data_IF_584391169847
#
_entry.id   IF_584391169847
#
_cell.length_a   1.000
_cell.length_b   1.000
_cell.length_c   1.000
_cell.angle_alpha   90.00
_cell.angle_beta   90.00
_cell.angle_gamma   90.00
#
_symmetry.space_group_name_H-M   'P 1'
#
loop_
_entity.id
_entity.type
_entity.pdbx_description
1 polymer ?
#
# COMPACT_ATOMS: atom_id res chain seq x y z
N UNK A 1 0.95 45.86 -18.18
CA UNK A 1 0.00 44.70 -17.72
C UNK A 1 0.65 43.78 -17.41
N UNK A 2 0.15 42.97 -16.06
CA UNK A 2 0.77 42.20 -15.48
C UNK A 2 -0.11 40.77 -15.73
N UNK A 3 0.56 40.19 -15.91
CA UNK A 3 0.34 38.60 -16.87
C UNK A 3 0.20 37.67 -15.10
N UNK A 4 -0.70 37.46 -14.99
CA UNK A 4 -1.06 36.82 -13.96
C UNK A 4 -0.70 35.42 -13.71
N UNK A 5 0.28 34.76 -13.49
CA UNK A 5 0.77 33.40 -13.15
C UNK A 5 -0.41 32.32 -12.42
N UNK A 6 -0.48 31.64 -13.15
CA UNK A 6 -2.05 30.53 -12.60
C UNK A 6 -1.12 29.77 -11.36
N UNK A 7 -1.17 28.86 -10.64
CA UNK A 7 -0.53 27.70 -10.49
C UNK A 7 -1.64 26.44 -10.74
N UNK A 8 -0.48 25.59 -11.21
CA UNK A 8 -0.80 24.07 -11.93
C UNK A 8 -0.30 22.90 -10.58
N UNK A 9 -1.57 22.27 -10.29
CA UNK A 9 -0.89 21.25 -9.62
C UNK A 9 -0.90 20.07 -11.05
N UNK A 10 0.55 19.42 -10.71
CA UNK A 10 1.56 18.79 -11.59
C UNK A 10 1.28 17.14 -10.83
N UNK A 11 0.82 16.36 -11.75
CA UNK A 11 1.99 14.68 -11.41
C UNK A 11 2.35 13.96 -12.19
N UNK A 12 3.52 13.73 -11.85
CA UNK A 12 4.28 13.40 -12.84
C UNK A 12 5.19 11.75 -12.31
N UNK A 13 6.72 11.10 -13.48
CA UNK A 13 7.35 10.56 -13.12
C UNK A 13 8.86 11.19 -13.22
N UNK A 14 9.63 11.24 -12.19
CA UNK A 14 10.92 11.75 -12.37
C UNK A 14 12.15 10.95 -12.45
N UNK A 15 12.73 10.46 -12.99
CA UNK A 15 14.03 9.67 -12.59
C UNK A 15 13.31 8.56 -12.04
N UNK A 16 11.90 7.60 -12.47
CA UNK A 16 10.98 6.77 -12.12
C UNK A 16 11.01 6.62 -10.56
N UNK A 17 10.53 8.12 -10.64
CA UNK A 17 9.71 7.82 -9.22
C UNK A 17 8.73 9.22 -9.53
N UNK A 18 7.43 8.92 -8.58
CA UNK A 18 6.37 9.54 -8.95
C UNK A 18 6.80 10.85 -8.41
N UNK A 19 6.12 12.07 -8.81
CA UNK A 19 6.68 13.27 -7.78
C UNK A 19 5.21 14.03 -8.49
N UNK A 20 4.87 14.89 -7.29
CA UNK A 20 3.72 15.83 -7.33
C UNK A 20 4.25 16.94 -6.51
N UNK A 21 3.59 18.33 -7.17
CA UNK A 21 4.32 19.74 -6.96
C UNK A 21 2.82 20.44 -7.67
N UNK A 22 3.17 21.80 -7.14
CA UNK A 22 2.88 22.73 -7.93
C UNK A 22 3.82 23.93 -8.89
N UNK A 23 3.65 24.09 -9.87
CA UNK A 23 3.99 25.15 -10.83
C UNK A 23 3.46 25.99 -11.06
N UNK A 24 3.90 27.73 -11.12
CA UNK A 24 3.71 28.33 -11.69
C UNK A 24 3.83 28.54 -13.12
N UNK A 25 2.44 28.82 -13.98
CA UNK A 25 2.68 29.37 -15.58
C UNK A 25 1.74 30.16 -15.68
N UNK A 26 1.87 31.20 -16.82
CA UNK A 26 1.04 31.23 -17.35
C UNK A 26 -0.33 30.69 -17.98
N UNK A 27 0.08 29.82 -18.62
CA UNK A 27 -0.98 28.46 -19.19
C UNK A 27 -0.28 27.32 -18.86
N UNK A 28 -1.12 25.92 -19.34
CA UNK A 28 -0.74 24.91 -19.20
C UNK A 28 0.19 24.45 -20.01
N UNK A 29 0.70 25.13 -21.20
CA UNK A 29 1.68 24.70 -22.41
C UNK A 29 2.95 25.16 -21.72
N UNK A 30 3.40 26.14 -20.94
CA UNK A 30 4.45 27.09 -20.11
C UNK A 30 4.69 25.98 -19.04
N UNK A 31 3.10 25.73 -18.31
CA UNK A 31 4.00 24.38 -17.12
C UNK A 31 4.44 23.36 -17.84
N UNK A 32 3.96 22.73 -18.98
CA UNK A 32 4.39 21.61 -19.48
C UNK A 32 5.56 21.68 -19.67
N UNK A 33 6.16 22.83 -20.26
CA UNK A 33 7.40 23.09 -20.79
C UNK A 33 8.24 22.74 -19.45
N UNK A 34 8.31 23.59 -18.68
CA UNK A 34 8.91 24.10 -17.70
C UNK A 34 9.31 22.55 -16.19
N UNK A 35 8.36 21.32 -16.80
CA UNK A 35 7.92 20.60 -15.83
C UNK A 35 8.68 19.34 -17.05
N UNK A 36 9.02 19.49 -18.29
CA UNK A 36 9.73 18.35 -19.18
C UNK A 36 11.62 19.17 -18.73
N UNK A 37 11.59 20.43 -18.82
CA UNK A 37 13.09 20.95 -18.69
C UNK A 37 13.33 20.17 -17.53
N UNK A 38 12.70 20.03 -16.14
CA UNK A 38 12.55 19.11 -14.99
C UNK A 38 13.08 17.46 -15.24
N UNK A 39 13.07 17.17 -16.46
CA UNK A 39 12.68 15.71 -16.45
C UNK A 39 11.92 14.97 -15.87
N UNK A 40 10.37 15.48 -15.78
CA UNK A 40 9.02 15.40 -14.86
C UNK A 40 8.38 14.68 -16.57
N UNK A 41 7.96 12.99 -16.41
CA UNK A 41 6.84 12.68 -17.24
C UNK A 41 5.58 13.18 -17.29
N UNK A 42 4.75 13.35 -17.55
CA UNK A 42 3.64 14.38 -16.85
C UNK A 42 2.32 13.69 -17.02
N UNK A 43 1.72 12.70 -16.00
CA UNK A 43 0.67 12.08 -15.90
C UNK A 43 -0.68 12.49 -15.76
N UNK A 44 -0.41 14.49 -14.76
CA UNK A 44 -1.50 15.14 -14.81
C UNK A 44 -1.55 16.39 -14.71
N UNK A 45 -2.16 17.57 -14.85
CA UNK A 45 -1.96 18.99 -14.69
C UNK A 45 -3.27 19.64 -14.53
N UNK A 46 -3.62 19.63 -13.54
CA UNK A 46 -5.01 20.73 -12.88
C UNK A 46 -4.59 22.31 -12.77
N UNK A 47 -5.45 22.75 -13.01
CA UNK A 47 -5.35 24.23 -12.56
C UNK A 47 -5.64 24.33 -10.97
N UNK A 48 -4.92 25.24 -10.21
CA UNK A 48 -5.45 25.20 -8.89
C UNK A 48 -6.06 26.40 -8.77
N UNK A 49 -7.69 26.51 -8.78
CA UNK A 49 -8.55 28.02 -8.06
C UNK A 49 -8.01 27.85 -6.49
N UNK A 50 -7.77 28.90 -6.89
CA UNK A 50 -7.64 30.29 -5.10
C UNK A 50 -7.58 28.97 -3.92
N UNK A 51 -6.29 28.94 -3.77
CA UNK A 51 -5.99 28.66 -2.05
C UNK A 51 -4.75 29.42 -1.76
N UNK A 52 -4.69 29.88 -0.25
CA UNK A 52 -3.13 30.66 -0.08
C UNK A 52 -2.47 29.96 0.61
N UNK A 53 -1.29 29.54 -0.37
CA UNK A 53 0.17 29.06 -0.36
C UNK A 53 0.43 28.94 1.34
N UNK A 54 0.17 27.84 1.97
CA UNK A 54 1.12 27.55 3.31
C UNK A 54 2.51 26.69 2.41
N UNK A 55 3.37 27.66 2.93
CA UNK A 55 4.70 27.08 2.81
C UNK A 55 5.25 26.06 2.87
N UNK A 56 6.10 24.89 2.23
CA UNK A 56 6.20 23.55 2.23
C UNK A 56 7.30 23.36 3.36
N UNK A 57 6.27 22.74 4.68
CA UNK A 57 7.28 22.35 5.62
C UNK A 57 8.46 21.08 5.29
N UNK A 58 9.54 20.98 5.33
CA UNK A 58 10.76 20.56 5.07
C UNK A 58 10.51 18.92 5.51
N UNK A 59 10.16 17.75 5.26
CA UNK A 59 10.82 16.43 5.35
C UNK A 59 9.28 15.65 5.86
N UNK A 60 8.24 15.23 5.21
CA UNK A 60 7.83 14.58 5.73
C UNK A 60 8.00 13.05 4.38
N UNK A 61 8.66 12.28 4.45
CA UNK A 61 8.26 10.68 3.72
C UNK A 61 6.89 10.36 3.63
N UNK A 62 5.99 10.83 3.07
CA UNK A 62 4.56 10.50 3.09
C UNK A 62 4.01 10.21 1.99
N UNK A 63 3.94 8.77 1.44
CA UNK A 63 2.81 8.73 0.44
C UNK A 63 1.27 9.16 0.83
N UNK A 64 1.06 9.59 -0.82
CA UNK A 64 -0.21 10.66 -0.74
C UNK A 64 -1.49 10.17 -0.34
N UNK A 65 -2.26 10.81 0.91
CA UNK A 65 -3.74 10.41 1.00
C UNK A 65 -4.32 10.04 0.60
N UNK A 66 -4.24 10.61 -0.53
CA UNK A 66 -5.52 10.26 -1.87
C UNK A 66 -5.25 8.58 -2.74
N UNK A 67 -3.84 8.34 -2.35
CA UNK A 67 -3.72 6.84 -2.50
C UNK A 67 -4.23 6.16 -2.10
N UNK A 68 -4.70 6.27 -0.84
CA UNK A 68 -5.23 5.18 0.02
C UNK A 68 -6.71 5.23 0.00
N UNK A 69 -7.36 6.27 -1.17
CA UNK A 69 -8.82 6.13 -1.34
C UNK A 69 -8.99 5.61 -2.40
N UNK A 70 -8.50 5.11 -3.56
CA UNK A 70 -8.35 4.47 -4.74
C UNK A 70 -8.14 3.11 -4.65
N UNK A 71 -6.83 3.08 -3.76
CA UNK A 71 -6.29 1.65 -3.83
C UNK A 71 -7.27 0.19 -3.35
N UNK A 72 -8.44 0.79 -3.05
CA UNK A 72 -8.52 -0.56 -2.12
C UNK A 72 -8.44 -1.02 -0.74
N UNK A 73 -8.87 -1.38 0.09
CA UNK A 73 -8.78 -2.03 1.60
C UNK A 73 -7.89 -3.16 1.19
N UNK A 74 -6.59 -3.96 1.58
CA UNK A 74 -6.52 -5.38 2.50
C UNK A 74 -7.38 -5.78 3.20
N UNK A 75 -8.22 -6.83 2.38
CA UNK A 75 -8.99 -7.96 3.38
C UNK A 75 -8.10 -8.82 3.93
N UNK A 76 -8.65 -9.42 4.82
CA UNK A 76 -8.26 -10.47 5.78
C UNK A 76 -7.64 -11.82 4.76
N UNK A 77 -8.73 -12.13 3.91
CA UNK A 77 -7.91 -12.92 2.76
C UNK A 77 -6.71 -12.96 1.96
N UNK A 78 -6.84 -11.45 1.69
CA UNK A 78 -5.54 -10.72 0.74
C UNK A 78 -3.98 -11.55 1.61
N UNK A 79 -4.35 -10.89 3.35
CA UNK A 79 -3.43 -11.43 4.44
C UNK A 79 -3.08 -12.77 4.17
N UNK A 80 -3.72 -13.53 3.87
CA UNK A 80 -4.21 -15.06 4.88
C UNK A 80 -3.33 -15.81 3.65
N UNK A 81 -3.48 -15.26 2.36
CA UNK A 81 -3.28 -15.85 0.45
C UNK A 81 -1.62 -15.06 0.70
N UNK A 82 -1.23 -13.79 0.71
CA UNK A 82 -0.24 -13.51 1.43
C UNK A 82 0.78 -14.42 2.21
N UNK A 83 0.15 -14.60 3.20
CA UNK A 83 1.17 -15.34 4.48
C UNK A 83 1.29 -16.69 3.93
N UNK A 84 0.25 -17.40 3.44
CA UNK A 84 0.52 -18.67 2.84
C UNK A 84 1.58 -18.77 1.88
N UNK A 85 1.55 -17.99 0.86
CA UNK A 85 2.41 -18.07 -0.21
C UNK A 85 3.98 -17.44 0.42
N UNK A 86 4.50 -16.68 1.40
CA UNK A 86 5.60 -16.50 1.73
C UNK A 86 5.84 -17.42 2.64
N UNK A 87 5.29 -18.08 3.25
CA UNK A 87 5.58 -19.42 4.60
C UNK A 87 5.77 -20.45 3.31
N UNK A 88 5.04 -20.71 2.55
CA UNK A 88 5.27 -21.80 1.38
C UNK A 88 6.72 -21.76 1.09
N UNK A 89 7.17 -21.05 0.56
CA UNK A 89 8.43 -20.42 -0.18
C UNK A 89 9.42 -20.20 1.19
N UNK A 90 9.49 -19.34 1.85
CA UNK A 90 10.46 -19.79 2.78
C UNK A 90 10.33 -21.47 3.33
N UNK A 91 9.35 -22.13 3.85
CA UNK A 91 9.61 -23.69 4.02
C UNK A 91 10.50 -24.17 2.97
N UNK A 92 10.55 -24.15 1.97
CA UNK A 92 10.66 -24.61 0.84
C UNK A 92 12.29 -24.00 0.71
N UNK A 93 12.86 -23.32 1.29
CA UNK A 93 14.47 -22.67 1.94
C UNK A 93 14.84 -21.43 0.94
N UNK A 94 13.84 -21.04 -0.14
CA UNK A 94 13.90 -19.45 -0.83
C UNK A 94 14.23 -18.60 0.16
N UNK A 95 15.46 -17.82 -0.27
CA UNK A 95 15.41 -16.44 0.61
C UNK A 95 14.07 -15.85 0.43
N UNK A 96 14.55 -14.84 1.68
CA UNK A 96 12.95 -14.29 1.98
C UNK A 96 12.63 -13.22 0.94
N UNK A 97 13.95 -12.53 0.90
CA UNK A 97 13.84 -11.28 -0.22
C UNK A 97 13.32 -11.98 -1.73
N UNK A 98 13.46 -13.14 -2.07
CA UNK A 98 13.21 -13.88 -3.38
C UNK A 98 11.55 -14.13 -3.40
N UNK A 99 11.47 -14.72 -2.20
CA UNK A 99 9.84 -15.00 -1.93
C UNK A 99 8.76 -13.16 -2.35
N UNK A 100 9.38 -12.48 -0.92
CA UNK A 100 8.56 -11.41 -1.60
C UNK A 100 8.90 -10.80 -2.76
N UNK A 101 9.59 -11.00 -3.75
CA UNK A 101 9.47 -10.06 -4.98
C UNK A 101 8.41 -11.33 -6.00
N UNK A 102 8.62 -12.73 -5.75
CA UNK A 102 7.77 -13.50 -6.42
C UNK A 102 5.85 -13.60 -6.06
N UNK A 103 6.00 -13.28 -4.77
CA UNK A 103 4.56 -13.21 -4.10
C UNK A 103 4.12 -11.28 -4.64
N UNK A 104 5.01 -10.36 -4.94
CA UNK A 104 4.75 -9.18 -5.11
C UNK A 104 3.74 -9.10 -6.89
N UNK A 105 4.75 -9.93 -7.29
CA UNK A 105 4.32 -10.29 -9.31
C UNK A 105 3.18 -10.92 -8.99
N UNK A 106 2.51 -11.92 -7.49
CA UNK A 106 1.42 -12.59 -7.68
C UNK A 106 0.30 -11.99 -6.74
N UNK A 107 0.37 -10.75 -6.51
CA UNK A 107 -0.33 -10.36 -6.05
C UNK A 107 -1.60 -9.20 -6.63
N UNK A 108 -2.72 -9.34 -6.66
CA UNK A 108 -4.07 -8.51 -7.25
C UNK A 108 -4.33 -7.55 -6.31
N UNK A 109 -4.14 -7.67 -5.57
CA UNK A 109 -4.58 -5.92 -4.69
C UNK A 109 -3.49 -5.25 -4.34
N UNK A 110 -3.73 -4.14 -5.33
CA UNK A 110 -2.78 -3.04 -5.67
C UNK A 110 -2.32 -2.28 -4.68
N UNK A 111 -3.33 -2.44 -3.02
CA UNK A 111 -2.59 -2.04 -2.47
C UNK A 111 -1.64 -2.78 -1.21
N UNK A 112 -1.40 -4.06 -1.15
CA UNK A 112 -0.57 -4.92 -0.96
C UNK A 112 0.19 -5.35 -1.55
N UNK A 113 -0.05 -5.21 -3.04
CA UNK A 113 1.07 -4.63 -3.92
C UNK A 113 2.00 -4.09 -3.62
N UNK A 114 2.13 -2.80 -3.53
CA UNK A 114 2.58 -1.90 -3.03
C UNK A 114 3.19 -1.56 -1.78
N UNK A 115 2.55 -2.41 -0.89
CA UNK A 115 3.46 -2.28 0.78
C UNK A 115 3.86 -3.49 0.36
N UNK A 116 3.94 -4.09 -0.21
CA UNK A 116 5.19 -5.64 -0.78
C UNK A 116 6.32 -5.71 -0.89
N UNK A 117 6.23 -4.38 -2.37
CA UNK A 117 7.10 -3.70 -2.75
C UNK A 117 8.30 -2.81 -1.87
N UNK A 118 6.98 -2.26 -0.96
CA UNK A 118 8.10 -0.81 -0.08
C UNK A 118 8.45 -2.28 0.84
N UNK A 119 8.37 -3.19 1.59
CA UNK A 119 9.02 -3.88 1.94
C UNK A 119 10.15 -4.74 1.61
N UNK A 120 10.01 -5.60 0.31
CA UNK A 120 11.00 -5.79 -0.62
C UNK A 120 12.33 -4.74 -0.36
N UNK A 121 12.03 -3.15 -1.00
CA UNK A 121 13.00 -2.11 -0.88
C UNK A 121 13.44 -2.26 0.75
N UNK A 122 12.81 -1.90 1.60
CA UNK A 122 13.47 -1.84 3.20
C UNK A 122 14.34 -3.07 3.43
N UNK A 123 14.32 -4.19 3.26
CA UNK A 123 14.62 -5.46 3.42
C UNK A 123 15.94 -5.82 2.73
N UNK A 124 16.20 -5.16 1.63
CA UNK A 124 17.33 -5.12 0.71
C UNK A 124 18.04 -3.84 1.02
N UNK A 125 17.78 -3.21 1.58
CA UNK A 125 18.40 -1.99 2.74
C UNK A 125 18.45 -2.38 3.99
N UNK A 126 18.81 -3.61 4.53
CA UNK A 126 19.13 -4.12 5.75
C UNK A 126 17.70 -3.86 6.93
N UNK A 127 16.71 -3.39 6.35
CA UNK A 127 15.63 -3.21 7.56
C UNK A 127 15.36 -4.26 8.05
N UNK A 128 15.27 -4.78 9.42
CA UNK A 128 14.84 -6.08 9.65
C UNK A 128 13.08 -5.89 9.42
N UNK A 129 12.84 -7.67 9.21
CA UNK A 129 11.55 -7.79 8.16
C UNK A 129 10.04 -7.66 9.67
N UNK A 130 10.22 -7.71 10.73
CA UNK A 130 9.30 -7.40 11.34
C UNK A 130 9.18 -5.65 11.62
N UNK A 131 10.13 -4.83 11.29
CA UNK A 131 10.30 -3.38 11.34
C UNK A 131 9.46 -3.21 10.45
N UNK A 132 9.80 -3.67 9.38
CA UNK A 132 9.28 -3.52 7.67
C UNK A 132 7.55 -3.13 7.48
N UNK A 133 7.38 -4.49 8.67
CA UNK A 133 5.82 -4.26 8.67
C UNK A 133 5.22 -3.62 9.97
N UNK A 134 5.93 -3.11 10.58
CA UNK A 134 5.26 -2.38 11.79
C UNK A 134 5.09 -0.94 10.74
N UNK A 135 5.49 -0.58 9.66
CA UNK A 135 5.01 0.76 8.95
C UNK A 135 3.90 0.62 8.63
N UNK A 136 3.12 -0.69 8.36
CA UNK A 136 1.42 -0.56 8.18
C UNK A 136 1.08 -1.26 9.34
N UNK A 137 0.63 -0.72 10.02
CA UNK A 137 -0.42 -1.40 11.58
C UNK A 137 -1.68 -1.54 11.19
N UNK A 138 -2.41 -0.64 9.98
CA UNK A 138 -3.50 -0.84 9.22
C UNK A 138 -3.44 -2.01 8.55
N UNK A 139 -2.42 -2.81 8.38
CA UNK A 139 -2.74 -3.87 7.49
C UNK A 139 -2.07 -4.99 8.52
N UNK A 140 -0.92 -5.07 8.98
CA UNK A 140 -0.55 -6.00 9.82
C UNK A 140 -0.83 -5.33 11.47
N UNK A 141 -1.30 -5.91 12.10
CA UNK A 141 -1.53 -6.06 13.61
C UNK A 141 -0.79 -6.61 14.21
N UNK A 142 -0.90 -5.93 15.80
CA UNK A 142 0.42 -6.05 16.74
C UNK A 142 0.85 -7.78 16.58
N UNK A 143 -0.40 -8.54 16.14
CA UNK A 143 0.13 -10.17 17.05
C UNK A 143 0.88 -10.55 15.27
N UNK A 144 0.65 -10.15 14.23
CA UNK A 144 1.53 -10.12 12.90
C UNK A 144 2.91 -9.96 13.55
N UNK A 145 2.89 -8.56 13.45
CA UNK A 145 4.10 -8.07 13.93
C UNK A 145 5.39 -8.46 14.89
N UNK A 146 4.77 -9.23 16.20
CA UNK A 146 5.57 -9.53 17.30
C UNK A 146 5.29 -10.92 16.79
N UNK A 147 4.62 -11.88 15.97
CA UNK A 147 5.11 -13.44 15.78
C UNK A 147 6.51 -13.18 14.33
N UNK A 148 6.38 -11.85 13.73
CA UNK A 148 7.33 -12.18 12.95
C UNK A 148 8.72 -11.78 13.46
N UNK A 149 8.67 -10.62 14.61
CA UNK A 149 9.89 -10.46 15.64
C UNK A 149 10.52 -11.62 16.50
N UNK A 150 9.45 -12.43 17.15
CA UNK A 150 9.60 -13.86 17.56
C UNK A 150 10.41 -14.63 16.52
N UNK A 151 10.12 -14.91 15.17
CA UNK A 151 10.62 -15.74 14.23
C UNK A 151 12.59 -15.68 14.02
N UNK A 152 12.02 -13.62 13.43
CA UNK A 152 13.46 -13.43 13.11
C UNK A 152 14.37 -13.45 14.33
N UNK A 153 13.95 -13.35 15.83
CA UNK A 153 14.92 -13.44 16.46
C UNK A 153 15.59 -14.85 17.34
N UNK A 154 13.83 -15.78 16.79
CA UNK A 154 14.94 -17.21 17.11
C UNK A 154 15.84 -17.76 15.99
N UNK A 155 15.72 -17.20 14.63
CA UNK A 155 16.27 -18.01 13.40
C UNK A 155 15.12 -19.21 12.89
N UNK A 156 13.94 -18.83 13.40
CA UNK A 156 12.66 -19.90 13.15
C UNK A 156 11.73 -19.19 12.20
N UNK A 157 11.86 -18.43 11.46
CA UNK A 157 11.11 -17.81 10.96
C UNK A 157 9.91 -18.37 9.91
N UNK A 158 10.26 -19.68 9.26
CA UNK A 158 9.33 -20.68 8.88
C UNK A 158 8.47 -20.99 10.09
N UNK A 159 8.72 -21.63 10.76
CA UNK A 159 7.76 -22.31 11.63
C UNK A 159 6.74 -20.57 12.35
N UNK A 160 7.09 -19.17 12.34
CA UNK A 160 6.39 -18.37 13.12
C UNK A 160 5.53 -18.08 11.93
N UNK A 161 6.22 -18.25 10.87
CA UNK A 161 5.08 -18.05 9.38
C UNK A 161 4.04 -19.11 9.31
N UNK A 162 3.85 -20.40 9.79
CA UNK A 162 3.44 -21.37 9.12
C UNK A 162 2.35 -20.91 10.37
N UNK A 163 2.40 -20.81 12.01
CA UNK A 163 1.66 -20.19 12.78
C UNK A 163 0.98 -19.33 12.31
N UNK A 164 1.21 -18.06 11.74
CA UNK A 164 0.94 -16.89 11.62
C UNK A 164 -0.67 -17.29 10.54
N UNK A 165 0.50 -18.05 9.55
CA UNK A 165 -0.96 -18.84 8.46
C UNK A 165 -2.00 -18.76 8.61
N UNK A 166 -1.82 -20.00 10.13
CA UNK A 166 -3.16 -20.97 10.54
C UNK A 166 -3.98 -19.58 11.09
N UNK A 167 -3.28 -18.68 11.98
CA UNK A 167 -4.46 -17.99 12.36
C UNK A 167 -5.20 -16.97 11.80
N UNK A 168 -4.62 -16.35 10.94
CA UNK A 168 -5.28 -15.64 9.29
C UNK A 168 -6.21 -16.62 8.81
N UNK A 169 -5.76 -17.84 8.65
CA UNK A 169 -6.93 -18.82 7.50
C UNK A 169 -8.17 -19.15 8.64
N UNK A 170 -8.22 -18.98 10.18
CA UNK A 170 -9.00 -19.46 11.08
C UNK A 170 -9.93 -18.27 11.51
N UNK A 171 -9.08 -17.02 11.10
CA UNK A 171 -10.20 -15.70 11.21
C UNK A 171 -10.91 -15.52 10.22
N UNK A 172 -10.42 -15.64 8.56
CA UNK A 172 -11.31 -15.74 7.59
C UNK A 172 -12.19 -16.32 7.59
N UNK A 173 -11.82 -17.83 8.11
CA UNK A 173 -13.14 -19.00 8.33
C UNK A 173 -14.34 -18.54 9.16
N UNK A 174 -13.83 -17.94 10.06
CA UNK A 174 -14.61 -17.42 10.97
C UNK A 174 -15.65 -16.24 10.82
N UNK A 175 -14.94 -15.50 9.68
CA UNK A 175 -15.56 -14.06 8.95
C UNK A 175 -16.60 -14.32 8.07
N UNK A 176 -16.00 -15.63 7.62
CA UNK A 176 -17.03 -16.49 6.47
C UNK A 176 -18.35 -16.90 7.21
N UNK A 177 -18.28 -17.66 8.05
CA UNK A 177 -19.23 -18.19 8.85
C UNK A 177 -20.13 -17.06 9.48
N UNK A 178 -19.57 -16.09 10.08
CA UNK A 178 -20.61 -14.92 10.51
C UNK A 178 -21.38 -14.12 9.20
N UNK A 179 -20.95 -13.75 8.37
CA UNK A 179 -20.94 -13.22 6.70
C UNK A 179 -21.80 -14.28 5.96
N UNK A 180 -22.38 -15.66 6.61
CA UNK A 180 -23.53 -16.54 5.69
C UNK A 180 -24.52 -16.60 6.21
N UNK A 181 -24.14 -16.14 7.94
CA UNK A 181 -25.15 -16.92 8.87
C UNK A 181 -25.83 -15.43 8.65
N UNK A 182 -25.44 -14.03 8.71
CA UNK A 182 -25.80 -12.94 8.31
C UNK A 182 -27.03 -12.39 7.26
N UNK A 183 -26.66 -13.79 6.45
CA UNK A 183 -28.21 -13.52 5.04
C UNK A 183 -29.20 -14.28 5.51
N UNK A 184 -29.82 -15.36 6.57
CA UNK A 184 -30.24 -15.89 6.37
C UNK A 184 -31.31 -15.10 7.34
N UNK A 185 -30.86 -14.18 8.36
CA UNK A 185 -32.49 -12.70 8.64
C UNK A 185 -32.41 -11.74 7.96
N UNK A 186 -31.45 -11.30 7.02
CA UNK A 186 -32.36 -10.79 5.77
C UNK A 186 -33.34 -11.00 4.93
N UNK A 187 -33.07 -12.12 4.55
CA UNK A 187 -33.89 -12.96 3.69
C UNK A 187 -35.11 -12.91 4.95
N UNK A 188 -35.36 -13.57 5.57
CA UNK A 188 -37.05 -13.74 6.57
C UNK A 188 -37.27 -12.23 6.40
N UNK A 189 -36.78 -11.14 6.46
CA UNK A 189 -37.12 -9.51 6.78
C UNK A 189 -37.75 -9.29 5.69
N UNK A 190 -37.15 -9.61 4.37
CA UNK A 190 -37.78 -9.31 3.21
C UNK A 190 -38.88 -9.91 2.45
N UNK A 191 -39.00 -11.16 3.20
CA UNK A 191 -40.33 -12.39 2.56
C UNK A 191 -40.71 -11.91 3.72
N UNK A 192 -41.28 -11.40 4.74
CA UNK A 192 -41.91 -11.00 5.97
C UNK A 192 -42.40 -9.47 5.89
N UNK A 193 -41.91 -8.84 5.36
CA UNK A 193 -42.36 -7.90 5.19
C UNK A 193 -42.41 -6.83 3.83
N UNK A 194 -43.04 -7.70 2.77
CA UNK A 194 -43.61 -7.60 1.87
C UNK A 194 -45.40 -8.63 1.42
#
# INVERSE_FOLDING_TARGET
MDAHAVSFEYKGIAEGKYTEGIIEALDRDEASFKLREKKVIITSINIVKGQKIKKPKKGVQGGGFFDNLFLGKVKTADLSLFSKKISTMVKAGLPILDSFKMVEDQTDNKRLKLIIHQISKDLEAGTSLSKCFSKNPKVFDKIFVNMIKAGEASGKLDLFLVKLTEILERREDIRRKIKSASFYPKILFFVAGG
#
